data_IF_616594754238
#
_entry.id   IF_616594754238
#
_cell.length_a   1.000
_cell.length_b   1.000
_cell.length_c   1.000
_cell.angle_alpha   90.00
_cell.angle_beta   90.00
_cell.angle_gamma   90.00
#
_symmetry.space_group_name_H-M   'P 1'
#
loop_
_entity.id
_entity.type
_entity.pdbx_description
1 polymer ?
#
# COMPACT_ATOMS: atom_id res chain seq x y z
N UNK A 1 14.33 14.52 13.35
CA UNK A 1 14.64 13.88 14.21
C UNK A 1 14.19 12.32 14.27
N UNK A 2 15.52 11.24 14.24
CA UNK A 2 14.48 9.86 14.14
C UNK A 2 14.00 9.43 15.48
N UNK A 3 13.03 9.06 15.06
CA UNK A 3 12.27 8.56 17.05
C UNK A 3 12.74 7.28 16.80
N UNK A 4 13.47 6.90 18.20
CA UNK A 4 14.04 5.67 18.42
C UNK A 4 13.04 4.76 18.80
N UNK A 5 12.82 3.83 17.94
CA UNK A 5 11.86 2.42 18.13
C UNK A 5 11.90 1.92 19.12
N UNK A 6 10.83 1.56 20.56
CA UNK A 6 10.95 1.36 21.41
C UNK A 6 10.90 -0.21 21.18
N UNK A 7 11.28 -1.40 22.41
CA UNK A 7 10.91 -2.57 22.13
C UNK A 7 9.18 -3.19 22.75
N UNK A 8 8.67 -2.17 23.26
CA UNK A 8 7.39 -1.83 23.33
C UNK A 8 7.02 -2.08 22.05
N UNK A 9 6.82 -1.47 21.07
CA UNK A 9 6.41 -1.63 19.87
C UNK A 9 5.96 -3.25 18.87
N UNK A 10 6.61 -3.89 19.86
CA UNK A 10 7.11 -5.02 18.90
C UNK A 10 5.70 -6.18 19.56
N UNK A 11 6.44 -6.28 21.37
CA UNK A 11 5.08 -7.49 21.43
C UNK A 11 6.05 -8.73 21.81
N UNK A 12 5.66 -9.34 22.51
CA UNK A 12 6.27 -11.12 22.53
C UNK A 12 5.54 -12.10 21.72
N UNK A 13 5.42 -11.42 20.48
CA UNK A 13 5.04 -11.98 19.43
C UNK A 13 5.64 -12.75 18.48
N UNK A 14 5.57 -14.30 18.30
CA UNK A 14 6.71 -14.99 17.41
C UNK A 14 5.94 -14.60 15.79
N UNK A 15 4.81 -13.68 15.72
CA UNK A 15 3.99 -13.96 14.32
C UNK A 15 4.90 -12.97 12.91
N UNK A 16 4.93 -13.65 11.91
CA UNK A 16 6.07 -12.38 11.18
C UNK A 16 4.65 -11.61 10.95
N UNK A 17 5.79 -10.27 10.92
CA UNK A 17 5.40 -9.08 10.49
C UNK A 17 5.07 -8.31 9.03
N UNK A 18 3.93 -8.03 8.80
CA UNK A 18 3.89 -7.75 7.79
C UNK A 18 3.65 -6.01 7.12
N UNK A 19 5.00 -4.87 7.15
CA UNK A 19 4.79 -4.10 6.73
C UNK A 19 4.03 -3.70 5.65
N UNK A 20 2.96 -1.96 5.53
CA UNK A 20 2.29 -1.95 4.32
C UNK A 20 2.37 -0.28 4.22
N UNK A 21 3.07 0.12 3.32
CA UNK A 21 3.38 1.45 3.54
C UNK A 21 2.19 2.15 1.66
N UNK A 22 1.37 3.05 2.54
CA UNK A 22 0.05 3.63 1.44
C UNK A 22 1.16 4.86 1.25
N UNK A 23 1.54 5.35 -0.29
CA UNK A 23 1.74 6.08 -0.66
C UNK A 23 0.69 7.16 -1.80
N UNK A 24 -0.25 7.76 -0.79
CA UNK A 24 -1.30 8.45 -1.51
C UNK A 24 -1.09 9.92 -2.39
N UNK A 25 -1.73 9.54 -3.38
CA UNK A 25 -1.71 11.13 -4.53
C UNK A 25 -2.56 12.03 -3.46
N UNK A 26 -2.55 13.21 -3.54
CA UNK A 26 -2.96 14.35 -3.10
C UNK A 26 -2.92 15.99 -3.67
N UNK A 27 -2.79 15.07 -5.06
CA UNK A 27 -2.79 16.66 -5.66
C UNK A 27 -4.14 16.96 -6.58
N UNK A 28 -4.45 18.16 -7.11
CA UNK A 28 -5.36 18.83 -6.94
C UNK A 28 -6.66 17.92 -7.60
N UNK A 29 -6.70 16.84 -8.92
CA UNK A 29 -7.24 16.00 -9.26
C UNK A 29 -7.93 14.96 -8.42
N UNK A 30 -7.51 15.01 -7.04
CA UNK A 30 -7.82 14.28 -6.31
C UNK A 30 -9.41 15.17 -5.59
N UNK A 31 -9.23 16.35 -5.56
CA UNK A 31 -10.33 17.31 -5.58
C UNK A 31 -11.62 16.92 -5.19
N UNK A 32 -12.75 16.51 -3.56
CA UNK A 32 -13.81 16.48 -4.15
C UNK A 32 -14.34 14.98 -3.88
N UNK A 33 -15.26 14.26 -5.22
CA UNK A 33 -15.54 12.97 -4.55
C UNK A 33 -14.39 11.95 -4.38
N UNK A 34 -13.21 11.53 -4.94
CA UNK A 34 -12.01 11.17 -5.09
C UNK A 34 -11.03 11.01 -3.69
N UNK A 35 -10.77 12.38 -3.21
CA UNK A 35 -10.82 12.07 -1.85
C UNK A 35 -11.32 11.82 -0.57
N UNK A 36 -12.79 11.97 -0.69
CA UNK A 36 -13.59 11.37 0.11
C UNK A 36 -13.70 10.45 0.17
N UNK A 37 -14.00 8.99 -0.91
CA UNK A 37 -13.50 7.59 -1.47
C UNK A 37 -12.52 7.32 -1.15
N UNK A 38 -11.28 8.14 -1.00
CA UNK A 38 -10.18 7.41 -0.63
C UNK A 38 -9.97 7.61 1.06
N UNK A 39 -9.90 8.49 1.72
CA UNK A 39 -10.31 8.26 3.23
C UNK A 39 -11.39 7.72 3.91
N UNK A 40 -12.61 7.04 3.34
CA UNK A 40 -13.80 5.98 3.37
C UNK A 40 -12.85 4.76 3.57
N UNK A 41 -12.19 4.79 2.65
CA UNK A 41 -11.94 3.57 2.17
C UNK A 41 -10.72 3.08 2.89
N UNK A 42 -9.46 4.06 3.01
CA UNK A 42 -8.63 3.47 3.71
C UNK A 42 -9.08 3.46 5.11
N UNK A 43 -10.41 4.34 6.18
CA UNK A 43 -10.58 4.04 7.20
C UNK A 43 -11.98 2.32 7.25
N UNK A 44 -12.02 2.14 6.04
CA UNK A 44 -12.65 1.17 6.10
C UNK A 44 -11.18 -0.39 6.27
N UNK A 45 -10.50 0.18 5.32
CA UNK A 45 -8.93 -0.92 5.58
C UNK A 45 -8.66 -0.91 6.80
N UNK A 46 -8.57 -0.28 7.64
CA UNK A 46 -7.88 0.15 9.06
C UNK A 46 -9.03 -0.25 10.14
N UNK A 47 -10.05 -0.57 9.83
CA UNK A 47 -11.74 -1.34 10.51
C UNK A 47 -11.32 -2.86 10.53
N UNK A 48 -11.23 -3.26 8.96
CA UNK A 48 -11.32 -4.65 9.14
C UNK A 48 -9.84 -5.47 9.65
N UNK A 49 -8.65 -4.40 9.58
CA UNK A 49 -7.35 -5.08 10.44
C UNK A 49 -8.13 -4.83 11.46
N UNK A 50 -8.44 -3.87 12.21
CA UNK A 50 -8.44 -3.55 13.79
C UNK A 50 -9.54 -4.84 14.49
N UNK A 51 -10.40 -5.44 13.17
CA UNK A 51 -11.29 -6.51 13.46
C UNK A 51 -10.81 -7.62 13.58
N UNK A 52 -9.70 -8.27 13.17
CA UNK A 52 -8.83 -9.69 13.01
C UNK A 52 -7.53 -8.96 14.19
N UNK A 53 -7.94 -9.68 15.52
CA UNK A 53 -7.15 -9.86 16.27
C UNK A 53 -5.41 -10.12 16.03
N UNK A 54 -5.18 -11.25 14.95
CA UNK A 54 -3.93 -11.91 14.06
C UNK A 54 -3.70 -10.54 13.39
N UNK A 55 -3.89 -10.19 12.26
CA UNK A 55 -3.82 -9.18 11.68
C UNK A 55 -3.59 -8.19 11.94
N UNK A 56 -4.43 -7.52 13.06
CA UNK A 56 -3.68 -6.48 13.90
C UNK A 56 -2.47 -6.39 14.17
N UNK A 57 -1.94 -7.59 14.90
CA UNK A 57 -0.80 -8.07 15.70
C UNK A 57 0.48 -7.98 14.34
N UNK A 58 0.27 -8.35 13.57
CA UNK A 58 1.34 -8.75 12.46
C UNK A 58 1.30 -7.45 11.40
N UNK A 59 0.58 -6.41 11.32
CA UNK A 59 0.22 -6.23 10.12
C UNK A 59 0.73 -4.19 10.89
N UNK A 60 1.88 -3.79 10.15
CA UNK A 60 2.57 -2.55 10.19
C UNK A 60 2.04 -1.45 9.60
N UNK A 61 1.35 -0.19 9.64
CA UNK A 61 1.40 0.48 8.68
C UNK A 61 1.61 1.62 8.68
N UNK A 62 2.35 2.26 7.52
CA UNK A 62 2.42 4.15 7.18
C UNK A 62 1.97 4.53 6.25
N UNK A 63 1.25 5.62 6.23
CA UNK A 63 0.81 6.25 5.66
C UNK A 63 1.67 7.82 5.03
N UNK A 64 2.04 7.72 3.74
CA UNK A 64 2.43 9.25 3.23
C UNK A 64 1.58 9.87 2.17
N UNK A 65 1.35 11.12 1.66
CA UNK A 65 0.97 11.85 0.92
C UNK A 65 1.75 12.65 0.32
N UNK A 66 1.22 12.59 -0.77
CA UNK A 66 1.99 13.99 -2.09
C UNK A 66 1.00 14.37 -2.91
N UNK A 67 1.50 15.74 -2.50
CA UNK A 67 0.57 16.87 -2.90
C UNK A 67 1.18 17.96 -3.03
N UNK A 68 1.69 19.16 -3.72
CA UNK A 68 2.88 19.68 -3.41
C UNK A 68 4.06 19.79 -2.41
N UNK A 69 4.05 18.67 -1.61
CA UNK A 69 5.41 17.96 -0.74
C UNK A 69 4.76 16.81 -0.58
N UNK A 70 5.35 15.92 -0.07
CA UNK A 70 5.62 14.64 0.65
C UNK A 70 5.67 14.67 1.78
N UNK A 71 4.57 14.36 2.84
CA UNK A 71 4.10 14.31 3.97
C UNK A 71 4.52 12.95 4.72
N UNK A 72 4.46 12.73 5.63
CA UNK A 72 4.41 11.49 6.51
C UNK A 72 2.92 11.86 7.17
N UNK A 73 1.71 11.33 6.94
CA UNK A 73 0.70 11.45 7.66
C UNK A 73 0.37 10.60 8.75
N UNK A 74 0.92 9.18 8.69
CA UNK A 74 1.10 8.02 10.02
C UNK A 74 2.41 7.43 9.39
N UNK A 75 3.45 7.71 10.41
CA UNK A 75 4.57 6.87 10.64
C UNK A 75 4.28 5.52 10.78
N UNK A 76 5.42 4.24 10.63
CA UNK A 76 5.38 2.91 11.17
C UNK A 76 4.82 3.12 12.89
N UNK A 77 4.25 2.23 13.11
CA UNK A 77 3.85 2.32 15.12
C UNK A 77 2.55 1.28 15.14
N UNK A 78 2.21 0.48 16.11
CA UNK A 78 1.18 -0.15 16.57
C UNK A 78 0.02 0.71 15.76
N UNK A 79 -1.10 0.07 15.57
CA UNK A 79 -2.58 -0.08 15.15
C UNK A 79 -2.79 0.05 16.35
N UNK A 80 -2.95 1.61 16.88
CA UNK A 80 -4.04 1.50 18.64
C UNK A 80 -5.92 1.18 17.75
N UNK A 81 -6.58 0.40 18.91
CA UNK A 81 -8.19 0.15 18.73
C UNK A 81 -8.55 1.87 18.38
N UNK A 82 -7.70 3.05 19.35
CA UNK A 82 -8.70 4.02 19.62
C UNK A 82 -8.08 5.08 18.75
N UNK A 83 -6.48 5.06 17.84
CA UNK A 83 -6.39 5.91 17.09
C UNK A 83 -7.17 6.27 15.50
N UNK A 84 -7.66 7.15 15.43
CA UNK A 84 -8.21 7.43 14.08
C UNK A 84 -7.83 7.62 13.30
N UNK A 85 -7.79 7.72 11.96
CA UNK A 85 -6.56 8.48 11.09
C UNK A 85 -6.67 9.68 10.80
N UNK A 86 -5.95 10.35 10.28
CA UNK A 86 -6.14 12.48 10.02
C UNK A 86 -6.38 12.05 8.80
N UNK A 87 -7.61 12.92 8.59
CA UNK A 87 -8.37 13.50 7.48
C UNK A 87 -7.26 13.58 6.57
N UNK A 88 -6.91 13.10 5.18
CA UNK A 88 -6.20 13.49 4.28
C UNK A 88 -7.19 14.42 3.31
N UNK A 89 -6.37 15.53 3.09
CA UNK A 89 -7.15 16.66 2.38
C UNK A 89 -6.35 16.72 0.84
N UNK A 90 -6.99 16.68 -0.05
CA UNK A 90 -6.34 17.22 -1.43
C UNK A 90 -5.89 18.77 -1.43
N UNK A 91 -4.74 18.63 -2.19
CA UNK A 91 -4.35 20.43 -1.96
C UNK A 91 -3.49 20.47 -3.33
N UNK A 92 -2.65 21.22 -3.92
CA UNK A 92 -2.43 22.36 -4.85
C UNK A 92 -1.91 21.19 -6.34
N UNK A 93 -1.51 22.04 -7.36
CA UNK A 93 -1.50 21.30 -8.52
C UNK A 93 0.01 20.25 -9.00
N UNK A 94 1.06 19.85 -7.88
CA UNK A 94 1.91 19.46 -7.93
C UNK A 94 1.76 17.92 -7.96
N UNK A 95 2.12 17.09 -8.48
CA UNK A 95 2.19 15.57 -8.19
C UNK A 95 3.72 15.01 -8.26
N UNK A 96 4.28 15.27 -7.05
CA UNK A 96 5.63 14.49 -6.85
C UNK A 96 5.93 12.91 -6.39
N UNK A 97 5.01 12.19 -7.47
CA UNK A 97 5.28 10.84 -7.22
C UNK A 97 6.60 10.43 -7.01
N UNK A 98 7.61 10.47 -7.64
CA UNK A 98 9.09 9.89 -7.52
C UNK A 98 9.45 10.33 -6.19
N UNK A 99 9.72 11.44 -5.33
CA UNK A 99 9.80 11.18 -4.11
C UNK A 99 9.02 10.93 -3.34
N UNK A 100 7.46 10.71 -3.05
CA UNK A 100 7.00 10.25 -2.43
C UNK A 100 7.29 8.25 -2.21
N UNK A 101 7.32 7.87 -3.28
CA UNK A 101 7.59 6.51 -3.41
C UNK A 101 9.19 6.16 -2.94
N UNK A 102 10.62 6.87 -3.59
CA UNK A 102 11.72 7.24 -2.71
C UNK A 102 11.46 7.10 -1.25
N UNK A 103 10.50 8.04 -0.92
CA UNK A 103 10.33 8.29 0.74
C UNK A 103 9.73 7.25 1.64
N UNK A 104 8.52 6.22 0.36
CA UNK A 104 8.01 5.02 1.15
C UNK A 104 8.77 3.84 0.95
N UNK A 105 9.56 4.43 0.29
CA UNK A 105 10.90 2.82 -0.14
C UNK A 105 11.88 3.21 1.51
N UNK A 106 11.84 3.95 1.92
CA UNK A 106 12.81 4.35 2.68
C UNK A 106 11.93 4.34 4.10
N UNK A 107 11.34 4.76 4.12
CA UNK A 107 9.69 4.28 5.67
C UNK A 107 10.10 2.63 5.97
N UNK A 108 9.84 1.99 4.46
CA UNK A 108 9.90 0.25 4.07
C UNK A 108 11.15 -0.28 5.08
N UNK A 109 12.22 0.22 4.39
CA UNK A 109 13.72 -0.40 4.75
C UNK A 109 13.84 -0.04 6.25
N UNK A 110 13.92 1.16 6.62
CA UNK A 110 14.22 1.66 8.20
C UNK A 110 13.28 0.83 9.15
N UNK A 111 11.74 -0.11 8.73
CA UNK A 111 10.79 -0.47 9.56
C UNK A 111 12.10 -2.08 9.30
N UNK A 112 12.01 -2.13 8.09
CA UNK A 112 13.06 -3.22 8.08
C UNK A 112 13.73 -4.15 8.75
N UNK A 113 14.58 -3.06 8.90
CA UNK A 113 16.37 -3.03 9.70
C UNK A 113 15.67 -2.93 10.49
N UNK A 114 14.86 -2.31 11.82
CA UNK A 114 14.02 -2.52 12.68
C UNK A 114 13.97 -3.92 13.49
N UNK A 115 12.88 -4.77 12.15
CA UNK A 115 12.78 -6.10 12.34
C UNK A 115 14.18 -6.96 12.56
N UNK A 116 14.73 -6.47 11.80
CA UNK A 116 15.93 -7.45 12.03
C UNK A 116 16.78 -7.69 13.49
N UNK A 117 16.78 -6.31 13.75
CA UNK A 117 17.50 -5.99 14.68
C UNK A 117 17.08 -6.33 16.25
N UNK A 118 15.76 -6.76 15.95
CA UNK A 118 14.86 -7.44 16.95
C UNK A 118 14.76 -8.71 16.52
N UNK A 119 15.19 -9.76 15.60
CA UNK A 119 14.99 -10.87 15.18
C UNK A 119 13.77 -11.03 15.02
N UNK A 120 12.70 -10.31 14.51
CA UNK A 120 11.34 -10.63 14.39
C UNK A 120 11.66 -10.68 12.97
N UNK A 121 10.92 -12.23 12.29
CA UNK A 121 10.40 -11.97 11.19
C UNK A 121 9.16 -11.18 10.57
N UNK A 122 9.98 -10.97 9.11
CA UNK A 122 8.35 -10.22 8.34
C UNK A 122 8.22 -10.95 6.96
N UNK A 123 6.91 -10.65 6.52
CA UNK A 123 6.95 -10.75 4.52
C UNK A 123 7.76 -10.46 4.20
N UNK A 124 7.09 -10.40 2.77
CA UNK A 124 7.89 -8.94 1.83
C UNK A 124 6.99 -7.57 2.11
N UNK A 125 7.60 -6.54 2.35
CA UNK A 125 6.70 -5.44 2.70
C UNK A 125 6.07 -4.99 1.25
N UNK A 126 5.18 -4.37 1.38
CA UNK A 126 3.77 -3.83 0.52
C UNK A 126 4.39 -2.23 0.03
N UNK A 127 4.27 -1.70 -1.03
CA UNK A 127 4.39 -0.49 -1.31
C UNK A 127 2.93 -0.22 -1.87
N UNK A 128 2.08 0.45 -1.54
CA UNK A 128 0.69 0.87 -2.28
C UNK A 128 0.53 1.97 -2.77
N UNK A 129 0.98 2.11 -4.21
CA UNK A 129 1.06 3.77 -4.56
C UNK A 129 -0.10 3.81 -5.54
N UNK A 130 -1.28 5.20 -4.93
CA UNK A 130 -2.24 5.12 -5.49
C UNK A 130 -2.36 7.19 -5.91
N UNK A 131 -2.53 6.96 -7.33
CA UNK A 131 -2.32 8.29 -8.07
C UNK A 131 -3.60 8.49 -9.06
N UNK A 132 -3.84 9.51 -9.48
CA UNK A 132 -4.83 9.71 -10.76
C UNK A 132 -3.85 10.46 -11.94
N UNK A 133 -2.53 10.58 -11.42
CA UNK A 133 -1.70 11.84 -12.37
C UNK A 133 -0.33 11.33 -12.54
N UNK A 134 0.45 12.12 -13.95
CA UNK A 134 1.50 12.00 -14.00
C UNK A 134 3.19 12.48 -13.30
N UNK A 135 4.35 12.65 -13.15
CA UNK A 135 5.44 13.35 -12.25
C UNK A 135 5.06 14.53 -12.47
N UNK A 136 5.07 15.76 -11.66
CA UNK A 136 5.05 16.79 -11.54
C UNK A 136 5.89 17.81 -10.94
N UNK A 137 6.57 18.73 -10.81
CA UNK A 137 7.52 19.92 -9.90
C UNK A 137 8.84 19.37 -10.44
N UNK A 138 9.81 20.13 -9.56
CA UNK A 138 11.19 20.13 -9.74
C UNK A 138 11.72 18.88 -10.14
N UNK A 139 12.75 18.23 -10.70
CA UNK A 139 13.31 16.81 -10.97
C UNK A 139 12.52 16.08 -11.32
N UNK A 140 10.94 16.68 -11.40
CA UNK A 140 10.09 15.65 -11.16
C UNK A 140 10.27 14.12 -12.03
N UNK A 141 10.96 13.73 -13.20
CA UNK A 141 11.11 12.89 -14.15
C UNK A 141 12.55 11.96 -13.29
N UNK A 142 13.33 12.73 -13.23
CA UNK A 142 14.98 12.22 -12.59
C UNK A 142 14.27 11.86 -11.46
N UNK A 143 13.65 11.93 -10.37
CA UNK A 143 12.96 11.32 -9.21
C UNK A 143 12.08 9.84 -9.19
N UNK A 144 11.39 10.19 -10.39
CA UNK A 144 10.79 9.31 -10.87
C UNK A 144 11.45 8.22 -11.46
N UNK A 145 12.35 8.71 -12.16
CA UNK A 145 13.03 6.89 -12.63
C UNK A 145 13.92 6.76 -11.86
N UNK A 146 14.49 7.19 -10.49
CA UNK A 146 15.28 7.02 -9.48
C UNK A 146 14.09 6.02 -8.47
N UNK A 147 12.91 6.32 -8.60
CA UNK A 147 11.89 5.80 -7.97
C UNK A 147 11.32 4.13 -8.70
N UNK A 148 11.23 4.25 -10.08
CA UNK A 148 11.01 3.05 -10.82
C UNK A 148 12.05 2.23 -10.54
N UNK A 149 13.67 2.66 -10.92
CA UNK A 149 14.62 1.33 -10.85
C UNK A 149 14.65 1.27 -9.44
N UNK A 150 14.10 1.80 -8.26
CA UNK A 150 14.54 1.37 -6.76
C UNK A 150 13.24 0.14 -6.92
N UNK A 151 12.15 0.32 -6.85
CA UNK A 151 10.95 -0.12 -6.85
C UNK A 151 11.13 -1.98 -7.81
N UNK A 152 11.90 -1.49 -8.79
CA UNK A 152 12.30 -2.73 -9.77
C UNK A 152 13.47 -3.75 -9.39
N UNK A 153 14.44 -3.22 -8.73
CA UNK A 153 15.25 -3.75 -8.23
C UNK A 153 14.80 -4.15 -7.10
N UNK A 154 14.45 -4.11 -6.06
CA UNK A 154 13.53 -4.63 -4.70
C UNK A 154 12.61 -5.71 -4.84
N UNK A 155 11.87 -5.41 -6.26
CA UNK A 155 10.82 -6.62 -6.49
C UNK A 155 11.11 -7.78 -7.08
N UNK A 156 12.27 -7.38 -8.34
CA UNK A 156 13.00 -7.91 -8.85
C UNK A 156 13.67 -9.54 -7.92
N UNK A 157 14.20 -9.09 -6.61
CA UNK A 157 14.79 -9.57 -5.54
C UNK A 157 13.95 -10.29 -4.86
N UNK A 158 12.52 -10.40 -4.54
CA UNK A 158 11.66 -10.58 -3.71
C UNK A 158 12.01 -9.87 -2.30
N UNK A 159 11.87 -8.17 -2.69
CA UNK A 159 12.09 -7.56 -1.21
C UNK A 159 10.86 -6.51 -1.29
N UNK A 160 10.16 -6.74 -1.83
CA UNK A 160 9.13 -5.52 -1.98
C UNK A 160 7.72 -6.38 -3.13
N UNK A 161 6.40 -5.60 -2.30
CA UNK A 161 5.87 -5.92 -2.89
C UNK A 161 4.70 -4.79 -3.74
N UNK A 162 4.73 -4.27 -4.78
CA UNK A 162 4.30 -2.99 -5.59
C UNK A 162 3.11 -3.03 -6.17
N UNK A 163 2.17 -2.58 -5.55
CA UNK A 163 0.66 -2.40 -6.06
C UNK A 163 0.80 -1.03 -6.20
N UNK A 164 0.76 -0.71 -7.86
CA UNK A 164 0.81 0.64 -8.55
C UNK A 164 -0.79 0.52 -9.40
N UNK A 165 -1.77 1.53 -8.44
CA UNK A 165 -3.03 1.56 -8.84
C UNK A 165 -3.53 3.15 -9.32
N UNK A 166 -3.71 2.64 -10.58
CA UNK A 166 -4.56 3.95 -11.42
C UNK A 166 -5.89 4.54 -10.81
N UNK A 167 -6.38 6.12 -10.85
CA UNK A 167 -7.57 6.24 -10.20
C UNK A 167 -8.33 7.42 -11.30
N UNK A 168 -9.22 7.01 -11.88
CA UNK A 168 -9.88 7.31 -12.34
C UNK A 168 -9.34 8.13 -14.37
N UNK A 169 -9.98 8.70 -15.38
CA UNK A 169 -9.55 8.37 -16.10
C UNK A 169 -8.58 9.15 -16.92
N UNK A 170 -7.38 10.04 -15.87
CA UNK A 170 -6.27 10.96 -16.58
C UNK A 170 -4.97 10.41 -16.21
N UNK A 171 -4.81 8.86 -15.67
CA UNK A 171 -3.74 8.61 -15.21
C UNK A 171 -3.00 8.16 -16.47
N UNK A 172 -1.82 8.41 -16.59
CA UNK A 172 -0.62 7.61 -17.47
C UNK A 172 -0.25 6.29 -16.99
N UNK A 173 -1.13 5.55 -17.39
CA UNK A 173 -0.80 4.15 -17.68
C UNK A 173 0.71 3.63 -17.67
N UNK A 174 1.44 3.95 -18.91
CA UNK A 174 2.51 4.11 -19.11
C UNK A 174 3.64 4.58 -18.50
N UNK A 175 3.35 5.45 -17.67
CA UNK A 175 4.30 5.23 -15.99
C UNK A 175 3.96 4.82 -14.60
N UNK A 176 2.95 4.53 -15.06
CA UNK A 176 2.18 3.92 -13.76
C UNK A 176 3.27 2.35 -13.56
N UNK A 177 2.76 1.93 -15.20
CA UNK A 177 3.19 0.42 -15.08
C UNK A 177 4.86 0.09 -14.58
N UNK A 178 5.67 1.50 -15.05
CA UNK A 178 7.24 1.21 -14.80
C UNK A 178 7.57 1.31 -13.29
N UNK A 179 6.80 1.58 -12.52
CA UNK A 179 6.84 0.78 -11.15
C UNK A 179 6.85 -0.33 -10.52
N UNK A 180 6.72 -1.32 -11.62
CA UNK A 180 6.83 -2.32 -10.97
C UNK A 180 6.80 -3.69 -12.16
N UNK A 181 8.16 -4.87 -12.39
CA UNK A 181 8.60 -5.50 -13.06
C UNK A 181 7.81 -6.64 -12.79
N UNK A 182 6.64 -6.89 -11.80
CA UNK A 182 6.14 -8.28 -11.71
C UNK A 182 4.72 -7.63 -11.95
N UNK A 183 4.14 -6.22 -11.85
CA UNK A 183 3.03 -6.16 -12.33
C UNK A 183 2.47 -4.82 -13.72
N UNK A 184 2.56 -5.96 -14.67
CA UNK A 184 2.95 -4.91 -16.16
C UNK A 184 1.59 -4.21 -16.48
N UNK A 185 0.43 -4.82 -15.71
CA UNK A 185 -0.58 -3.98 -16.05
C UNK A 185 -0.96 -3.55 -14.35
N UNK A 186 -0.97 -1.89 -14.36
CA UNK A 186 -1.56 -1.50 -13.73
C UNK A 186 -3.23 -1.54 -13.17
N UNK A 187 -3.35 -1.35 -11.63
CA UNK A 187 -4.53 -1.92 -11.54
C UNK A 187 -5.38 -0.41 -11.42
N UNK A 188 -6.33 -0.45 -12.17
CA UNK A 188 -7.43 0.32 -12.55
C UNK A 188 -8.50 0.56 -11.60
N UNK A 189 -8.74 1.75 -11.30
CA UNK A 189 -9.79 2.03 -10.08
C UNK A 189 -10.20 2.62 -10.33
N UNK A 190 -11.89 2.54 -10.19
CA UNK A 190 -12.62 4.60 -10.79
C UNK A 190 -12.45 4.81 -9.23
N UNK A 191 -12.81 5.82 -8.75
CA UNK A 191 -13.14 6.83 -7.78
C UNK A 191 -13.72 6.10 -6.58
N UNK A 192 -15.39 6.09 -7.54
CA UNK A 192 -16.27 5.02 -6.64
C UNK A 192 -16.08 3.68 -5.94
N UNK A 193 -15.12 3.02 -6.29
CA UNK A 193 -14.84 1.97 -6.09
C UNK A 193 -13.64 1.41 -5.37
N UNK A 194 -13.01 2.55 -4.80
CA UNK A 194 -11.95 2.59 -3.52
C UNK A 194 -12.50 1.57 -2.17
N UNK A 195 -13.43 1.86 -2.47
CA UNK A 195 -14.19 0.72 -1.00
C UNK A 195 -13.60 -1.08 -1.13
N UNK A 196 -13.90 -1.37 -2.55
CA UNK A 196 -14.05 -2.53 -2.87
C UNK A 196 -12.26 -2.71 -3.13
N UNK A 197 -11.21 -1.36 -3.62
CA UNK A 197 -9.54 -1.61 -3.32
C UNK A 197 -9.05 -2.26 -1.95
N UNK A 198 -9.93 -1.44 -1.06
CA UNK A 198 -9.74 -1.78 0.36
C UNK A 198 -10.07 -2.71 1.40
N UNK A 199 -10.94 -3.05 0.59
CA UNK A 199 -11.35 -4.28 0.89
C UNK A 199 -10.65 -5.29 0.84
N UNK A 200 -10.29 -5.81 -0.60
CA UNK A 200 -8.96 -6.17 -1.15
C UNK A 200 -7.74 -6.47 -0.64
N UNK A 201 -7.43 -5.23 -0.17
CA UNK A 201 -6.40 -5.40 0.49
C UNK A 201 -6.12 -5.82 1.66
N UNK A 202 -7.44 -5.39 2.53
CA UNK A 202 -7.85 -5.97 3.75
C UNK A 202 -7.79 -7.76 3.73
N UNK A 203 -8.62 -8.16 2.84
CA UNK A 203 -8.39 -9.19 2.60
C UNK A 203 -7.40 -10.22 2.79
N UNK A 204 -6.57 -9.75 1.34
CA UNK A 204 -5.56 -10.10 1.36
C UNK A 204 -4.27 -10.24 2.13
N UNK A 205 -3.97 -8.91 2.66
CA UNK A 205 -3.02 -9.04 4.22
C UNK A 205 -3.60 -9.96 5.23
N UNK A 206 -5.08 -10.20 5.64
CA UNK A 206 -5.37 -11.26 6.20
C UNK A 206 -4.70 -12.54 5.77
N UNK A 207 -5.34 -12.73 4.86
CA UNK A 207 -4.50 -14.13 4.33
C UNK A 207 -3.26 -14.50 4.37
N UNK A 208 -2.52 -13.58 4.11
CA UNK A 208 -0.88 -13.80 4.49
C UNK A 208 -0.46 -13.76 5.89
N UNK A 209 -0.76 -13.34 6.31
CA UNK A 209 -0.60 -13.51 8.17
C UNK A 209 -1.75 -14.53 8.48
N UNK A 210 -2.76 -14.85 8.35
CA UNK A 210 -3.45 -15.71 8.43
C UNK A 210 -2.57 -17.59 7.99
N UNK A 211 -2.61 -17.74 6.66
CA UNK A 211 -2.09 -18.71 6.12
C UNK A 211 -0.92 -18.99 5.20
N UNK A 212 0.20 -17.73 5.81
CA UNK A 212 1.65 -18.25 5.06
C UNK A 212 1.83 -18.12 3.61
N UNK A 213 1.13 -17.86 2.99
CA UNK A 213 0.42 -17.73 1.57
C UNK A 213 2.40 -17.25 0.82
N UNK A 214 2.46 -17.70 -0.26
CA UNK A 214 3.61 -17.38 -0.95
C UNK A 214 3.03 -15.84 -1.35
N UNK A 215 3.69 -14.78 -1.42
CA UNK A 215 4.12 -13.24 -1.90
C UNK A 215 3.90 -13.27 -3.24
N UNK A 216 4.23 -14.18 -4.30
CA UNK A 216 3.96 -14.32 -5.30
C UNK A 216 3.01 -14.51 -6.08
N UNK A 217 1.57 -15.45 -5.19
CA UNK A 217 0.06 -15.30 -5.67
C UNK A 217 -0.45 -13.88 -5.81
N UNK A 218 0.27 -12.79 -4.80
CA UNK A 218 -0.43 -11.33 -4.85
C UNK A 218 -0.76 -10.84 -6.23
N UNK A 219 0.75 -11.15 -7.01
CA UNK A 219 0.52 -11.08 -8.41
C UNK A 219 -0.47 -11.76 -9.17
N UNK A 220 -1.03 -12.92 -8.96
CA UNK A 220 -2.29 -13.55 -9.84
C UNK A 220 -3.14 -12.97 -9.34
N UNK A 221 -3.78 -12.17 -8.54
CA UNK A 221 -4.93 -11.86 -8.17
C UNK A 221 -5.34 -11.31 -9.25
N UNK A 222 -6.65 -10.86 -9.74
CA UNK A 222 -6.67 -9.98 -10.89
C UNK A 222 -7.78 -9.18 -9.63
N UNK A 223 -7.38 -8.11 -10.26
CA UNK A 223 -8.30 -6.76 -9.75
C UNK A 223 -9.42 -6.36 -10.77
N UNK A 224 -9.79 -6.69 -11.19
CA UNK A 224 -10.51 -6.12 -12.25
C UNK A 224 -12.10 -6.30 -11.86
N UNK A 225 -12.68 -5.25 -11.34
CA UNK A 225 -13.99 -5.42 -10.91
C UNK A 225 -14.70 -6.34 -12.29
N UNK A 226 -14.89 -7.33 -12.04
CA UNK A 226 -15.93 -8.09 -13.32
C UNK A 226 -17.43 -7.57 -12.58
N UNK A 227 -18.38 -7.29 -13.78
CA UNK A 227 -19.75 -6.83 -13.39
C UNK A 227 -20.73 -6.98 -12.63
N UNK A 228 -20.96 -6.04 -11.99
CA UNK A 228 -21.99 -6.60 -10.49
C UNK A 228 -22.42 -8.02 -10.25
N UNK A 229 -21.50 -7.40 -8.72
CA UNK A 229 -21.56 -8.36 -8.07
C UNK A 229 -20.15 -9.76 -8.21
N UNK A 230 -19.23 -9.68 -8.06
CA UNK A 230 -18.43 -10.86 -8.22
C UNK A 230 -18.19 -10.29 -6.50
N UNK A 231 -18.61 -11.81 -5.82
CA UNK A 231 -19.16 -12.07 -4.79
C UNK A 231 -17.42 -12.69 -4.53
N UNK A 232 -17.43 -12.67 -3.05
CA UNK A 232 -16.16 -13.28 -2.02
C UNK A 232 -16.20 -14.69 -2.49
N UNK A 233 -16.77 -15.23 -3.16
CA UNK A 233 -17.36 -16.51 -3.46
C UNK A 233 -15.96 -16.98 -4.60
N UNK A 234 -15.29 -16.27 -5.67
CA UNK A 234 -14.45 -16.14 -6.48
C UNK A 234 -12.98 -16.31 -5.43
N UNK A 235 -12.64 -15.67 -4.53
CA UNK A 235 -11.47 -15.86 -3.67
C UNK A 235 -11.79 -17.29 -2.51
N UNK A 236 -13.13 -17.56 -2.56
CA UNK A 236 -12.57 -19.10 -2.27
C UNK A 236 -12.39 -20.12 -2.57
N UNK A 237 -12.79 -20.31 -4.25
CA UNK A 237 -12.74 -21.10 -5.06
C UNK A 237 -11.23 -21.39 -5.25
N UNK A 238 -10.04 -20.24 -5.22
CA UNK A 238 -8.61 -20.72 -4.82
C UNK A 238 -8.01 -21.24 -3.90
N UNK A 239 -8.52 -21.16 -2.58
CA UNK A 239 -8.40 -21.00 -1.21
C UNK A 239 -8.34 -23.22 -0.62
N UNK A 240 -9.45 -23.33 -1.64
CA UNK A 240 -10.10 -24.86 -1.43
C UNK A 240 -8.68 -25.41 -2.64
N UNK A 241 -8.59 -25.46 -3.54
CA UNK A 241 -7.79 -26.35 -4.68
C UNK A 241 -6.44 -26.30 -4.90
N UNK A 242 -6.01 -27.44 -3.46
CA UNK A 242 -4.84 -27.72 -3.63
C UNK A 242 -4.97 -29.37 -2.57
N UNK A 243 -5.47 -29.98 -3.34
CA UNK A 243 -6.09 -31.70 -2.63
C UNK A 243 -6.40 -32.71 -4.27
N UNK A 244 -5.02 -32.56 -5.30
CA UNK A 244 -5.06 -33.81 -6.03
C UNK A 244 -3.55 -34.19 -6.09
#
# INVERSE_FOLDING_TARGET
MSENFSSADFGNSTKRRLPICFCLDTSGSMMGNPIKQLNQGLNNFLASIKANDDTRSATDIAIITFGSSVEIVMPFGKISKDKALPEISASTTLTPIGEGVLTALELLDMRKKGYKEMGIKYYQPWLVVITDGAPQGPNAMANYNLAVKACNELEASDKLVVFNIGVGNGVDFDLLQKLSVKRPEPISVNSADFGKLFEFLGSSSSSIVSSGMNDDALYNISTEPEGDSVGVDDFLSFVDGDDE
#
